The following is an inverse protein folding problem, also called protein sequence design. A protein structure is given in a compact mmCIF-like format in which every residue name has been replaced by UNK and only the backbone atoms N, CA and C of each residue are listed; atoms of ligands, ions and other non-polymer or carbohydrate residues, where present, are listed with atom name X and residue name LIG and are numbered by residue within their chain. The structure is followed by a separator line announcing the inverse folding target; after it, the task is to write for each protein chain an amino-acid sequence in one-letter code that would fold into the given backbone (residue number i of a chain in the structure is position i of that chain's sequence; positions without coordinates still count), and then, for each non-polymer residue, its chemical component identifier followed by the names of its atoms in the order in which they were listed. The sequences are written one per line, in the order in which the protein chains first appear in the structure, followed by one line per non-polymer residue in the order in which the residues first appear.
data_IF_387969675970
#
_entry.id   IF_387969675970
#
_cell.length_a   1.000
_cell.length_b   1.000
_cell.length_c   1.000
_cell.angle_alpha   90.00
_cell.angle_beta   90.00
_cell.angle_gamma   90.00
#
_symmetry.space_group_name_H-M   'P 1'
#
loop_
_entity.id
_entity.type
_entity.pdbx_description
1 polymer ?
#
# COMPACT_ATOMS: atom_id res chain seq x y z
N UNK A 1 39.08 -3.71 69.53
CA UNK A 1 38.71 -2.27 68.94
C UNK A 1 40.04 -2.12 67.37
N UNK A 2 39.06 -1.69 66.69
CA UNK A 2 39.13 -0.41 65.18
C UNK A 2 38.09 -0.38 64.89
N UNK A 3 37.48 0.95 64.37
CA UNK A 3 36.48 1.30 64.07
C UNK A 3 37.30 1.84 62.49
N UNK A 4 36.33 1.00 61.62
CA UNK A 4 36.60 1.67 60.38
C UNK A 4 35.48 2.34 59.77
N UNK A 5 36.02 3.52 59.60
CA UNK A 5 34.85 4.71 59.27
C UNK A 5 34.70 4.49 57.39
N UNK A 6 32.88 4.72 57.08
CA UNK A 6 32.41 4.47 55.77
C UNK A 6 32.90 5.69 55.24
N UNK A 7 32.83 5.31 53.84
CA UNK A 7 33.47 6.84 53.25
C UNK A 7 32.27 7.18 52.39
N UNK A 8 31.86 8.15 52.17
CA UNK A 8 30.77 8.91 51.74
C UNK A 8 30.71 8.88 49.98
N UNK A 9 29.50 8.15 49.50
CA UNK A 9 28.76 8.56 48.18
C UNK A 9 29.20 10.14 48.21
N UNK A 10 30.09 9.89 46.99
CA UNK A 10 29.85 11.19 45.77
C UNK A 10 28.97 10.96 44.55
N UNK A 11 27.36 11.62 45.01
CA UNK A 11 27.18 11.99 43.66
C UNK A 11 27.30 12.56 42.24
N UNK A 12 27.81 11.89 41.49
CA UNK A 12 28.17 12.26 40.21
C UNK A 12 26.74 13.40 39.62
N UNK A 13 26.72 14.46 39.52
CA UNK A 13 25.94 15.60 39.19
C UNK A 13 25.77 15.59 37.49
N UNK A 14 25.21 15.14 37.08
CA UNK A 14 25.04 14.98 35.00
C UNK A 14 24.42 16.54 35.38
N UNK A 15 25.17 17.21 34.63
CA UNK A 15 24.99 18.37 34.00
C UNK A 15 23.87 18.45 32.61
N UNK A 16 23.16 19.36 32.98
CA UNK A 16 22.35 19.73 32.29
C UNK A 16 22.73 20.03 30.40
N UNK A 17 22.84 19.47 29.48
CA UNK A 17 23.80 20.07 28.21
C UNK A 17 22.98 21.52 27.91
N UNK A 18 24.24 22.06 27.07
CA UNK A 18 23.61 23.88 27.31
C UNK A 18 22.89 24.08 25.69
N UNK A 19 22.73 25.33 25.70
CA UNK A 19 21.74 25.37 24.79
C UNK A 19 22.23 25.41 23.18
N UNK A 20 23.28 25.12 22.97
CA UNK A 20 24.12 25.02 21.72
C UNK A 20 24.37 23.20 21.48
N UNK A 21 24.52 22.59 22.77
CA UNK A 21 24.43 21.40 22.47
C UNK A 21 22.55 20.75 22.12
N UNK A 22 21.64 21.37 22.78
CA UNK A 22 20.56 20.76 23.05
C UNK A 22 19.93 21.27 21.14
N UNK A 23 20.53 22.23 20.57
CA UNK A 23 20.43 22.82 19.29
C UNK A 23 20.99 21.83 18.38
N UNK A 24 22.08 21.31 18.77
CA UNK A 24 23.07 20.17 17.70
C UNK A 24 22.12 18.91 17.87
N UNK A 25 22.10 18.54 19.34
CA UNK A 25 21.28 17.50 19.49
C UNK A 25 19.89 16.98 18.66
N UNK A 26 19.25 18.19 18.16
CA UNK A 26 17.96 18.71 17.37
C UNK A 26 18.00 18.40 16.05
N UNK A 27 19.04 19.27 15.53
CA UNK A 27 19.46 19.02 14.24
C UNK A 27 19.52 17.33 13.62
N UNK A 28 20.57 16.57 14.71
CA UNK A 28 20.71 15.72 14.23
C UNK A 28 20.03 14.61 14.57
N UNK A 29 18.75 14.90 15.01
CA UNK A 29 17.31 14.19 15.54
C UNK A 29 16.70 14.55 14.17
N UNK A 30 16.70 15.69 12.91
CA UNK A 30 16.29 15.85 11.82
C UNK A 30 16.75 15.83 11.03
N UNK A 31 17.95 15.27 10.59
CA UNK A 31 19.06 14.32 9.67
C UNK A 31 19.30 13.22 9.67
N UNK A 32 18.47 11.92 10.13
CA UNK A 32 18.23 10.87 10.30
C UNK A 32 17.41 10.71 8.78
N UNK A 33 17.44 10.24 7.62
CA UNK A 33 16.69 10.04 6.43
C UNK A 33 15.10 9.14 7.08
N UNK A 34 14.63 9.65 7.20
CA UNK A 34 13.49 8.53 7.25
C UNK A 34 13.34 7.57 6.82
N UNK A 35 13.61 6.20 7.29
CA UNK A 35 13.58 4.95 6.96
C UNK A 35 12.28 4.58 6.27
N UNK A 36 12.06 4.76 4.75
CA UNK A 36 10.83 4.14 4.72
C UNK A 36 10.37 3.14 4.77
N UNK A 37 9.54 2.55 5.90
CA UNK A 37 9.19 1.32 6.03
C UNK A 37 8.47 0.82 4.60
N UNK A 38 8.31 -0.13 3.81
CA UNK A 38 7.58 -0.85 2.88
C UNK A 38 6.06 -1.32 3.69
N UNK A 39 5.01 -1.14 2.74
CA UNK A 39 3.72 -1.34 3.35
C UNK A 39 3.77 -2.67 2.82
N UNK A 40 3.05 -3.52 3.64
CA UNK A 40 2.98 -4.89 4.29
C UNK A 40 1.52 -5.03 3.66
N UNK A 41 1.66 -5.49 2.17
CA UNK A 41 0.24 -5.91 1.71
C UNK A 41 0.28 -7.81 1.39
N UNK A 42 -1.22 -8.22 2.20
CA UNK A 42 -1.41 -9.72 2.00
C UNK A 42 -2.49 -9.73 1.62
N UNK A 43 -2.53 -10.76 0.75
CA UNK A 43 -3.57 -11.57 -0.36
C UNK A 43 -4.91 -11.86 0.81
N UNK A 44 -6.06 -11.59 0.56
CA UNK A 44 -7.41 -11.66 1.43
C UNK A 44 -8.27 -12.17 0.26
N UNK A 45 -8.87 -13.29 0.18
CA UNK A 45 -9.70 -14.44 -0.68
C UNK A 45 -11.07 -14.51 -0.40
N UNK A 46 -11.15 -14.24 1.22
CA UNK A 46 -12.20 -14.53 2.02
C UNK A 46 -12.05 -13.29 3.55
N UNK A 47 -13.29 -13.62 3.70
CA UNK A 47 -13.47 -12.93 5.66
C UNK A 47 -12.19 -13.52 6.78
N UNK A 48 -11.87 -14.78 7.04
CA UNK A 48 -10.91 -15.63 7.47
C UNK A 48 -9.30 -15.11 7.18
N UNK A 49 -9.20 -14.55 6.39
CA UNK A 49 -8.18 -14.59 5.12
C UNK A 49 -7.71 -12.65 5.63
N UNK A 50 -8.86 -12.10 5.40
CA UNK A 50 -8.61 -10.35 6.19
C UNK A 50 -8.76 -10.33 7.32
N UNK A 51 -9.25 -10.99 8.28
CA UNK A 51 -8.98 -11.03 9.55
C UNK A 51 -7.74 -11.35 9.88
N UNK A 52 -7.52 -12.50 9.74
CA UNK A 52 -5.75 -12.95 9.46
C UNK A 52 -4.58 -12.41 9.28
N UNK A 53 -5.34 -11.47 8.17
CA UNK A 53 -3.85 -10.41 7.31
C UNK A 53 -4.11 -9.34 8.64
N UNK A 54 -4.65 -8.77 8.81
CA UNK A 54 -4.94 -7.53 9.91
C UNK A 54 -4.46 -7.90 11.13
N UNK A 55 -4.76 -9.11 11.26
CA UNK A 55 -4.15 -9.53 13.01
C UNK A 55 -2.51 -9.59 13.23
N UNK A 56 -2.17 -9.89 12.24
CA UNK A 56 -0.54 -10.24 11.79
C UNK A 56 -0.03 -8.89 11.13
N UNK A 57 -1.12 -8.29 11.19
CA UNK A 57 -0.18 -6.41 10.87
C UNK A 57 0.35 -6.04 9.71
N UNK A 58 -0.71 -6.65 8.58
CA UNK A 58 -1.12 -5.85 7.29
C UNK A 58 -1.49 -4.26 7.15
N UNK A 59 -0.60 -3.44 6.42
CA UNK A 59 -1.24 -2.21 6.29
C UNK A 59 -1.87 -2.26 5.37
N UNK A 60 -2.08 -3.14 4.33
CA UNK A 60 -3.38 -2.91 3.04
C UNK A 60 -3.42 -4.69 3.15
N UNK A 61 -4.81 -4.73 2.75
CA UNK A 61 -4.90 -5.73 2.02
C UNK A 61 -5.48 -5.91 0.46
N UNK A 62 -5.29 -6.92 -0.41
CA UNK A 62 -5.88 -7.10 -1.90
C UNK A 62 -6.71 -8.21 -1.86
N UNK A 63 -7.62 -8.33 -2.73
CA UNK A 63 -8.79 -8.79 -2.64
C UNK A 63 -9.53 -8.60 -4.12
N UNK A 64 -10.25 -9.93 -4.31
CA UNK A 64 -11.48 -9.89 -5.39
C UNK A 64 -12.40 -10.13 -5.44
N UNK A 65 -13.09 -9.53 -6.28
CA UNK A 65 -14.76 -9.79 -6.88
C UNK A 65 -15.08 -10.70 -7.10
N UNK A 66 -16.16 -11.04 -7.61
CA UNK A 66 -16.85 -12.44 -8.40
C UNK A 66 -16.52 -12.25 -9.73
N UNK A 67 -16.18 -10.64 -9.98
CA UNK A 67 -15.97 -10.32 -11.80
C UNK A 67 -14.61 -9.21 -11.82
N UNK A 68 -14.09 -9.56 -13.31
CA UNK A 68 -13.39 -8.78 -13.88
C UNK A 68 -11.64 -8.85 -12.70
N UNK A 69 -12.00 -10.08 -12.34
CA UNK A 69 -10.39 -10.26 -11.61
C UNK A 69 -10.03 -11.34 -12.35
N UNK A 70 -8.88 -11.78 -11.85
CA UNK A 70 -8.29 -12.78 -12.60
C UNK A 70 -8.41 -13.82 -12.01
N UNK A 71 -8.78 -14.23 -10.59
CA UNK A 71 -8.79 -15.51 -9.52
C UNK A 71 -10.53 -15.29 -9.45
N UNK A 72 -11.18 -15.57 -10.41
CA UNK A 72 -12.75 -15.55 -10.04
C UNK A 72 -13.27 -17.04 -9.89
N UNK A 73 -12.39 -18.20 -9.98
CA UNK A 73 -12.42 -19.31 -9.54
C UNK A 73 -12.44 -19.72 -7.88
N UNK A 74 -11.49 -18.67 -7.84
CA UNK A 74 -11.39 -19.13 -5.90
C UNK A 74 -12.68 -18.21 -5.63
N UNK A 75 -12.58 -18.52 -4.22
CA UNK A 75 -13.12 -17.63 -2.96
C UNK A 75 -12.72 -16.30 -2.97
N UNK A 76 -13.73 -15.22 -3.56
CA UNK A 76 -13.67 -13.97 -3.59
C UNK A 76 -15.04 -13.25 -2.75
N UNK A 77 -14.64 -12.34 -2.45
CA UNK A 77 -15.82 -11.20 -1.52
C UNK A 77 -16.86 -10.98 -3.03
N UNK A 78 -18.18 -10.48 -2.54
CA UNK A 78 -19.37 -10.02 -3.32
C UNK A 78 -19.47 -8.35 -3.82
N UNK A 79 -19.41 -7.83 -4.27
CA UNK A 79 -20.43 -6.36 -4.21
C UNK A 79 -20.86 -6.03 -3.18
N UNK A 80 -21.64 -7.30 -2.43
CA UNK A 80 -22.73 -6.57 -1.44
C UNK A 80 -21.70 -6.61 -0.02
N UNK A 81 -20.70 -7.20 -0.03
CA UNK A 81 -19.51 -7.31 1.39
C UNK A 81 -18.73 -6.12 1.22
N UNK A 82 -18.49 -4.96 0.09
CA UNK A 82 -17.82 -4.05 0.28
C UNK A 82 -18.22 -3.16 1.09
N UNK A 83 -18.86 -2.81 1.64
CA UNK A 83 -19.11 -1.78 2.20
C UNK A 83 -18.76 -2.31 3.83
N UNK A 84 -19.21 -3.00 4.20
CA UNK A 84 -18.98 -3.48 5.48
C UNK A 84 -17.36 -4.48 5.64
N UNK A 85 -16.58 -4.75 4.92
CA UNK A 85 -15.27 -4.88 4.57
C UNK A 85 -14.18 -3.76 4.43
N UNK A 86 -14.98 -2.94 3.86
CA UNK A 86 -14.14 -1.22 4.06
C UNK A 86 -14.21 -0.60 5.30
N UNK A 87 -15.77 -0.62 5.86
CA UNK A 87 -15.62 -0.08 7.12
C UNK A 87 -14.61 -1.35 8.41
N UNK A 88 -14.40 -2.52 8.29
CA UNK A 88 -13.68 -3.38 8.89
C UNK A 88 -12.19 -3.28 9.14
N UNK A 89 -11.52 -2.55 7.62
CA UNK A 89 -10.36 -2.62 7.53
C UNK A 89 -10.00 -1.16 7.79
N UNK A 90 -10.51 -0.02 7.65
CA UNK A 90 -10.45 1.13 7.66
C UNK A 90 -10.89 1.50 9.43
N UNK A 91 -11.71 0.58 10.04
CA UNK A 91 -11.35 0.91 11.44
C UNK A 91 -10.29 0.62 11.88
N UNK A 92 -9.45 0.13 11.43
CA UNK A 92 -7.95 -0.48 11.96
C UNK A 92 -6.95 0.09 11.24
N UNK A 93 -7.05 0.74 10.75
CA UNK A 93 -6.54 1.56 9.89
C UNK A 93 -5.59 0.42 8.59
N UNK A 94 -6.25 -0.34 8.25
CA UNK A 94 -6.07 -1.06 7.02
C UNK A 94 -6.79 -0.61 5.68
N UNK A 95 -6.02 -0.32 4.72
CA UNK A 95 -6.34 0.23 3.60
C UNK A 95 -6.58 -1.61 2.97
N UNK A 96 -7.82 -1.04 1.77
CA UNK A 96 -8.20 -2.09 0.85
C UNK A 96 -8.24 -2.47 -0.56
N UNK A 97 -7.44 -2.83 -1.30
CA UNK A 97 -7.13 -2.80 -2.53
C UNK A 97 -7.91 -3.78 -3.11
N UNK A 98 -8.77 -3.37 -4.25
CA UNK A 98 -9.70 -4.23 -5.41
C UNK A 98 -9.18 -4.76 -6.61
N UNK A 99 -8.81 -6.68 -6.86
CA UNK A 99 -8.25 -6.50 -7.93
C UNK A 99 -9.37 -6.29 -9.40
N UNK A 100 -9.27 -5.53 -10.51
CA UNK A 100 -9.66 -5.45 -11.67
C UNK A 100 -8.49 -5.42 -12.51
N UNK A 101 -7.82 -6.95 -12.70
CA UNK A 101 -7.24 -7.03 -13.10
C UNK A 101 -7.39 -8.46 -14.32
N UNK A 102 -8.17 -8.25 -15.39
CA UNK A 102 -8.45 -9.18 -16.50
C UNK A 102 -8.76 -7.76 -17.65
N UNK A 103 -8.63 -8.67 -18.76
CA UNK A 103 -8.78 -7.68 -19.69
C UNK A 103 -10.54 -7.68 -19.89
N UNK A 104 -10.87 -6.47 -20.48
CA UNK A 104 -12.30 -5.83 -20.30
C UNK A 104 -12.82 -5.75 -22.24
N UNK A 105 -13.85 -6.55 -22.21
CA UNK A 105 -14.11 -6.48 -23.90
C UNK A 105 -14.66 -5.26 -24.32
N UNK A 106 -15.52 -4.83 -25.57
CA UNK A 106 -16.74 -3.81 -25.54
C UNK A 106 -17.15 -4.15 -24.94
N UNK A 107 -18.28 -5.38 -25.34
CA UNK A 107 -19.57 -5.61 -24.86
C UNK A 107 -19.92 -5.56 -23.05
N UNK A 108 -18.65 -5.44 -22.67
CA UNK A 108 -18.60 -5.40 -20.88
C UNK A 108 -18.02 -3.80 -19.95
N UNK A 109 -18.24 -3.36 -21.13
CA UNK A 109 -17.75 -1.95 -20.61
C UNK A 109 -18.47 -1.64 -19.68
N UNK A 110 -19.97 -1.27 -20.20
CA UNK A 110 -20.92 -0.79 -19.03
C UNK A 110 -21.69 -1.60 -18.07
N UNK A 111 -20.80 -2.59 -18.14
CA UNK A 111 -21.29 -3.75 -16.91
C UNK A 111 -19.59 -3.04 -15.62
N UNK A 112 -18.76 -2.87 -16.41
CA UNK A 112 -17.44 -2.36 -16.16
C UNK A 112 -17.79 -0.97 -15.49
N UNK A 113 -18.06 -0.03 -15.97
CA UNK A 113 -18.42 1.12 -15.29
C UNK A 113 -19.25 1.14 -13.75
N UNK A 114 -20.53 0.08 -14.12
CA UNK A 114 -21.18 0.68 -13.03
C UNK A 114 -20.66 -0.52 -11.67
N UNK A 115 -19.70 -1.56 -11.71
CA UNK A 115 -18.89 -2.09 -10.93
C UNK A 115 -17.67 -0.78 -10.71
N UNK A 116 -17.16 -0.43 -11.11
CA UNK A 116 -16.38 0.46 -11.04
C UNK A 116 -16.60 1.97 -10.16
N UNK A 117 -18.07 1.93 -10.23
CA UNK A 117 -18.76 2.82 -9.14
C UNK A 117 -19.10 2.45 -8.08
N UNK A 118 -19.48 1.45 -8.15
CA UNK A 118 -19.71 0.56 -6.79
C UNK A 118 -19.01 0.50 -5.55
N UNK A 119 -17.67 -0.16 -6.42
CA UNK A 119 -16.39 -0.24 -6.12
C UNK A 119 -15.80 1.23 -5.13
N UNK A 120 -16.26 2.46 -6.14
CA UNK A 120 -15.62 3.59 -5.71
C UNK A 120 -16.21 4.12 -4.79
N UNK A 121 -17.69 4.11 -4.38
CA UNK A 121 -18.11 4.58 -3.30
C UNK A 121 -18.39 4.01 -2.25
N UNK A 122 -18.46 2.46 -2.18
CA UNK A 122 -17.49 1.89 -1.03
C UNK A 122 -16.70 1.69 -0.23
N UNK A 123 -15.68 3.09 -1.00
CA UNK A 123 -14.69 3.49 -0.34
C UNK A 123 -13.05 2.43 -0.17
N UNK A 124 -13.10 1.74 -1.21
CA UNK A 124 -12.08 1.56 -1.41
C UNK A 124 -10.55 2.18 -1.93
N UNK A 125 -9.47 1.56 -1.54
CA UNK A 125 -8.60 2.63 -1.45
C UNK A 125 -7.71 2.73 -3.08
N UNK A 126 -7.74 1.83 -3.59
CA UNK A 126 -7.03 1.71 -4.72
C UNK A 126 -7.72 0.43 -5.65
N UNK A 127 -7.59 -0.01 -7.04
CA UNK A 127 -7.64 -0.76 -7.88
C UNK A 127 -6.81 -0.96 -8.39
N UNK A 128 -6.28 -2.72 -8.09
CA UNK A 128 -5.23 -2.96 -9.05
C UNK A 128 -5.99 -3.50 -10.54
N UNK A 129 -5.00 -2.78 -11.62
CA UNK A 129 -5.88 -2.84 -12.76
C UNK A 129 -4.87 -3.23 -13.84
N UNK A 130 -5.28 -4.37 -14.95
CA UNK A 130 -4.57 -4.68 -15.84
C UNK A 130 -4.99 -4.14 -17.04
N UNK A 131 -6.20 -3.67 -17.56
CA UNK A 131 -6.52 -3.50 -18.74
C UNK A 131 -6.16 -1.48 -19.05
N UNK A 132 -5.85 -0.83 -20.35
CA UNK A 132 -5.55 0.33 -20.09
C UNK A 132 -6.94 1.09 -20.49
N UNK A 133 -7.77 0.45 -21.14
CA UNK A 133 -8.73 0.97 -21.09
C UNK A 133 -10.03 1.57 -19.91
N UNK A 134 -9.51 0.46 -19.10
CA UNK A 134 -10.51 0.74 -17.66
C UNK A 134 -9.33 1.87 -16.88
N UNK A 135 -7.85 1.80 -16.72
CA UNK A 135 -7.72 3.34 -16.48
C UNK A 135 -8.04 4.05 -16.78
N UNK A 136 -8.43 4.38 -17.92
CA UNK A 136 -8.98 5.77 -18.47
C UNK A 136 -10.12 5.91 -18.03
N UNK A 137 -11.33 4.91 -17.75
CA UNK A 137 -12.54 4.25 -17.57
C UNK A 137 -12.59 5.00 -15.71
N UNK A 138 -11.62 4.99 -15.32
CA UNK A 138 -11.36 5.32 -13.70
C UNK A 138 -11.30 6.74 -13.53
N UNK A 139 -10.15 7.24 -14.27
CA UNK A 139 -10.10 8.76 -14.40
C UNK A 139 -10.77 9.62 -14.96
N UNK A 140 -12.02 9.09 -15.55
CA UNK A 140 -13.10 9.92 -16.54
C UNK A 140 -13.93 9.82 -15.03
N UNK A 141 -14.43 8.45 -14.11
CA UNK A 141 -15.20 8.38 -13.21
C UNK A 141 -15.54 8.98 -11.78
N UNK A 142 -13.35 9.06 -12.00
CA UNK A 142 -12.88 9.62 -10.25
C UNK A 142 -11.78 10.08 -10.69
N UNK A 143 -11.35 11.19 -11.10
CA UNK A 143 -10.00 11.62 -11.14
C UNK A 143 -8.89 11.67 -10.55
N UNK A 144 -9.53 11.44 -8.63
CA UNK A 144 -8.10 11.26 -7.96
C UNK A 144 -8.49 10.16 -6.91
N UNK A 145 -9.15 8.85 -7.80
CA UNK A 145 -8.87 7.69 -7.09
C UNK A 145 -7.68 6.35 -7.45
N UNK A 146 -7.06 6.07 -6.99
CA UNK A 146 -5.64 5.30 -7.12
C UNK A 146 -5.93 4.15 -8.06
N UNK A 147 -5.53 4.22 -8.70
CA UNK A 147 -4.65 3.15 -9.72
C UNK A 147 -3.52 2.33 -9.39
N UNK A 148 -3.42 1.17 -9.31
CA UNK A 148 -2.17 0.51 -8.65
C UNK A 148 -1.90 -0.56 -10.58
N UNK A 149 -1.34 -0.19 -11.06
CA UNK A 149 -0.70 -1.24 -12.10
C UNK A 149 -0.42 -2.47 -11.82
N UNK A 150 -0.84 -3.53 -12.18
CA UNK A 150 -1.09 -4.64 -11.91
C UNK A 150 0.39 -5.30 -12.45
N UNK A 151 0.57 -6.61 -11.80
CA UNK A 151 1.52 -7.35 -12.46
C UNK A 151 1.65 -8.13 -14.40
N UNK A 152 0.10 -8.08 -14.25
CA UNK A 152 -0.52 -8.52 -15.29
C UNK A 152 -0.77 -6.97 -16.71
N UNK A 153 0.15 -6.34 -16.25
CA UNK A 153 0.30 -4.99 -17.36
C UNK A 153 1.49 -5.15 -17.83
N UNK A 154 2.32 -5.84 -17.39
CA UNK A 154 3.56 -6.61 -17.95
C UNK A 154 4.68 -4.98 -18.07
N UNK A 155 4.75 -4.42 -17.31
CA UNK A 155 5.87 -3.46 -17.29
C UNK A 155 6.63 -3.56 -16.67
N UNK A 156 7.96 -3.85 -17.34
CA UNK A 156 9.15 -4.35 -17.28
C UNK A 156 10.55 -3.06 -17.24
N UNK A 157 10.14 -1.85 -17.35
CA UNK A 157 11.29 -0.66 -17.69
C UNK A 157 10.78 0.46 -17.30
N UNK A 158 11.85 1.37 -17.48
CA UNK A 158 11.15 2.87 -16.93
C UNK A 158 10.32 3.56 -17.99
N UNK A 159 10.54 3.59 -19.42
CA UNK A 159 9.38 3.90 -20.15
C UNK A 159 7.89 2.94 -19.83
N UNK A 160 7.63 1.87 -19.47
CA UNK A 160 6.25 1.30 -18.92
C UNK A 160 6.00 1.60 -17.99
N UNK A 161 7.30 2.32 -17.05
CA UNK A 161 6.54 3.02 -15.85
C UNK A 161 6.00 4.62 -16.22
N UNK A 162 6.86 5.32 -16.62
CA UNK A 162 6.16 6.69 -17.46
C UNK A 162 5.19 6.29 -17.96
N UNK A 163 4.74 5.60 -19.25
CA UNK A 163 3.80 5.20 -19.77
C UNK A 163 2.22 4.87 -18.53
N UNK A 164 2.31 4.46 -17.54
CA UNK A 164 1.56 3.72 -16.34
C UNK A 164 1.46 5.09 -15.68
N UNK A 165 2.13 5.88 -15.78
CA UNK A 165 2.03 7.18 -14.70
C UNK A 165 1.30 8.24 -15.93
N UNK A 166 1.22 8.02 -16.98
CA UNK A 166 0.76 9.08 -18.03
C UNK A 166 -0.97 8.25 -18.09
N UNK A 167 -0.93 7.33 -18.00
CA UNK A 167 -2.20 6.49 -17.41
C UNK A 167 -3.10 7.06 -16.47
N UNK A 168 -2.05 7.31 -15.30
CA UNK A 168 -2.50 8.06 -13.50
C UNK A 168 -2.39 6.93 -12.89
N UNK A 169 -1.78 5.86 -13.59
CA UNK A 169 -1.57 4.98 -12.11
C UNK A 169 -0.42 5.73 -11.03
N UNK A 170 -0.64 5.59 -9.51
CA UNK A 170 -0.06 6.00 -8.60
C UNK A 170 1.27 4.99 -8.19
N UNK A 171 1.06 3.32 -8.60
CA UNK A 171 1.77 2.50 -8.23
C UNK A 171 2.11 1.44 -9.20
N UNK A 172 3.47 1.09 -9.87
CA UNK A 172 3.80 -0.08 -10.58
C UNK A 172 3.93 -1.06 -9.67
N UNK A 173 2.91 -2.15 -10.24
CA UNK A 173 3.86 -3.66 -10.08
C UNK A 173 4.28 -4.20 -10.56
N UNK A 174 5.80 -4.06 -11.05
CA UNK A 174 6.41 -4.94 -12.02
C UNK A 174 6.40 -6.13 -12.21
N UNK A 175 6.44 -6.41 -13.53
CA UNK A 175 6.87 -8.16 -14.08
C UNK A 175 7.13 -8.54 -13.23
N UNK A 176 6.85 -9.97 -13.19
CA UNK A 176 7.89 -10.75 -11.92
C UNK A 176 9.18 -11.60 -13.01
N UNK A 177 9.21 -11.18 -14.24
CA UNK A 177 10.00 -11.66 -15.10
C UNK A 177 11.33 -10.26 -15.02
N UNK A 178 11.42 -9.36 -14.31
CA UNK A 178 12.14 -8.31 -14.03
C UNK A 178 13.44 -9.03 -12.88
N UNK A 179 14.51 -9.08 -13.19
CA UNK A 179 15.66 -8.95 -12.24
C UNK A 179 16.02 -7.87 -11.54
N UNK A 180 16.71 -8.05 -9.99
CA UNK A 180 17.33 -7.48 -9.75
C UNK A 180 17.89 -6.14 -10.61
N UNK A 181 18.74 -6.29 -11.71
CA UNK A 181 19.38 -5.17 -11.82
C UNK A 181 18.48 -4.83 -12.88
N UNK A 182 17.37 -5.03 -13.56
CA UNK A 182 16.24 -4.38 -14.22
C UNK A 182 15.87 -3.42 -13.26
N UNK A 183 15.15 -4.57 -12.33
CA UNK A 183 14.55 -3.44 -11.29
C UNK A 183 15.19 -1.89 -10.71
N UNK A 184 17.02 -2.03 -10.76
CA UNK A 184 17.82 -0.93 -10.37
C UNK A 184 17.86 -0.16 -11.44
N UNK A 185 17.38 0.00 -13.11
CA UNK A 185 17.51 0.64 -13.44
C UNK A 185 16.00 1.95 -13.71
N UNK A 186 15.26 1.33 -12.94
CA UNK A 186 14.02 1.83 -12.98
C UNK A 186 14.34 2.86 -11.74
N UNK A 187 14.18 3.78 -12.25
CA UNK A 187 14.39 4.85 -11.34
C UNK A 187 13.20 5.14 -10.24
N UNK A 188 13.38 5.58 -8.91
CA UNK A 188 12.66 5.66 -7.93
C UNK A 188 11.36 6.93 -8.28
N UNK A 189 10.22 6.73 -8.00
CA UNK A 189 9.46 7.61 -8.19
C UNK A 189 10.12 9.16 -6.81
#
# INVERSE_FOLDING_TARGET
MRSARMNSNQATTISEPNASEKTALDAVRHSSPAVHVPELLAPAGDWDCARAAVENGADAIYFGLERFNARMRAHNFTEADLPRLMEFLHRRGVKGYVTFNTLVFANEMADAEQYLRAIIAAGVDAAIVQDIGICRLIRELSPDFPIHASTQMTITSAGGVDFARELGCSLVVLARECSLTEIKKIPAP
#
